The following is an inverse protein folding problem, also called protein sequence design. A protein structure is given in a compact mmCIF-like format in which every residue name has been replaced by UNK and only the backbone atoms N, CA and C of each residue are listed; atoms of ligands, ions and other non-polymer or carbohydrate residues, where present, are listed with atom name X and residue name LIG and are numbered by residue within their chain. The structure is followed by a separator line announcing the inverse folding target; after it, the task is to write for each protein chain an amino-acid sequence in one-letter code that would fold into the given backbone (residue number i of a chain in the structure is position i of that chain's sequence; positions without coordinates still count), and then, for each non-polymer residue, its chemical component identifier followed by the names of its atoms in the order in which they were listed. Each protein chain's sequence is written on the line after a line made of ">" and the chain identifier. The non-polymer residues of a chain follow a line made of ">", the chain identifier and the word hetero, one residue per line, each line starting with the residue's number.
data_IF_684700760633
#
_entry.id   IF_684700760633
#
_cell.length_a   1.000
_cell.length_b   1.000
_cell.length_c   1.000
_cell.angle_alpha   90.00
_cell.angle_beta   90.00
_cell.angle_gamma   90.00
#
_symmetry.space_group_name_H-M   'P 1'
#
loop_
_entity.id
_entity.type
_entity.pdbx_description
1 polymer ?
#
# COMPACT_ATOMS: atom_id res chain seq x y z
N UNK A 1 -4.38 41.77 2.08
CA UNK A 1 -4.77 40.76 1.89
C UNK A 1 -3.94 39.45 1.71
N UNK A 2 -3.05 39.72 0.50
CA UNK A 2 -2.92 38.50 -0.46
C UNK A 2 -1.42 37.85 -0.46
N UNK A 3 -0.22 38.96 0.34
CA UNK A 3 1.36 38.72 0.94
C UNK A 3 1.46 36.90 1.77
N UNK A 4 0.10 36.46 2.48
CA UNK A 4 0.84 35.54 3.15
C UNK A 4 0.29 33.99 2.47
N UNK A 5 -0.38 34.35 1.08
CA UNK A 5 -1.34 33.11 0.41
C UNK A 5 0.29 32.78 -0.41
N UNK A 6 0.93 34.03 -1.20
CA UNK A 6 2.13 33.45 -2.23
C UNK A 6 2.81 32.57 -0.72
N UNK A 7 3.56 33.45 0.18
CA UNK A 7 3.83 32.62 1.07
C UNK A 7 3.87 31.34 0.98
N UNK A 8 2.73 31.10 1.40
CA UNK A 8 2.06 29.41 1.62
C UNK A 8 2.59 28.57 0.52
N UNK A 9 1.91 29.55 -0.68
CA UNK A 9 2.44 28.78 -2.08
C UNK A 9 3.79 28.08 -2.53
N UNK A 10 4.35 29.18 -2.20
CA UNK A 10 5.73 29.39 -2.26
C UNK A 10 6.58 27.96 -1.79
N UNK A 11 6.22 28.09 -0.49
CA UNK A 11 6.71 27.05 0.60
C UNK A 11 5.98 25.33 0.29
N UNK A 12 4.87 25.53 -0.13
CA UNK A 12 4.17 24.12 -1.01
C UNK A 12 5.20 24.06 -1.91
N UNK A 13 4.95 24.17 -2.95
CA UNK A 13 5.78 24.18 -4.41
C UNK A 13 7.25 23.69 -3.95
N UNK A 14 7.96 24.21 -3.13
CA UNK A 14 9.07 24.14 -2.19
C UNK A 14 9.14 22.56 -1.53
N UNK A 15 8.36 22.75 -1.13
CA UNK A 15 8.08 20.92 -0.07
C UNK A 15 8.14 19.91 -1.21
N UNK A 16 7.11 20.48 -2.42
CA UNK A 16 6.47 18.91 -3.27
C UNK A 16 7.96 18.93 -4.44
N UNK A 17 8.76 20.12 -4.43
CA UNK A 17 10.04 19.68 -5.09
C UNK A 17 10.76 19.05 -4.05
N UNK A 18 11.10 18.96 -3.15
CA UNK A 18 12.05 18.18 -2.26
C UNK A 18 11.53 16.88 -2.26
N UNK A 19 10.09 16.96 -2.16
CA UNK A 19 9.15 15.23 -2.20
C UNK A 19 9.65 14.54 -3.61
N UNK A 20 9.81 15.20 -4.29
CA UNK A 20 10.27 14.63 -5.55
C UNK A 20 11.59 14.16 -6.19
N UNK A 21 12.42 14.56 -5.01
CA UNK A 21 13.89 14.13 -5.09
C UNK A 21 13.95 13.27 -4.11
N UNK A 22 13.40 13.54 -2.60
CA UNK A 22 13.28 12.18 -1.71
C UNK A 22 12.37 10.78 -2.59
N UNK A 23 11.46 10.89 -3.19
CA UNK A 23 10.88 9.86 -3.95
C UNK A 23 11.97 9.17 -4.90
N UNK A 24 12.41 9.85 -5.96
CA UNK A 24 13.87 9.50 -6.38
C UNK A 24 14.83 8.55 -5.90
N UNK A 25 15.33 8.93 -4.79
CA UNK A 25 16.45 8.49 -4.04
C UNK A 25 16.22 7.74 -3.04
N UNK A 26 14.44 7.45 -2.70
CA UNK A 26 14.02 6.15 -2.17
C UNK A 26 14.30 4.71 -2.57
N UNK A 27 14.86 3.77 -2.11
CA UNK A 27 14.99 2.68 -2.35
C UNK A 27 13.87 1.17 -2.21
N UNK A 28 13.21 2.09 -1.44
CA UNK A 28 11.46 1.36 -1.06
C UNK A 28 10.63 1.16 -1.97
N UNK A 29 11.02 1.78 -2.93
CA UNK A 29 9.48 2.38 -3.48
C UNK A 29 10.31 1.77 -5.35
N UNK A 30 8.87 0.75 -5.77
CA UNK A 30 9.49 0.55 -7.02
C UNK A 30 9.19 2.11 -8.42
N UNK A 31 9.56 1.46 -9.50
CA UNK A 31 9.46 2.21 -10.60
C UNK A 31 7.88 2.46 -10.49
N UNK A 32 6.91 1.96 -10.79
CA UNK A 32 5.32 2.55 -10.79
C UNK A 32 5.07 3.20 -9.46
N UNK A 33 5.56 3.07 -8.36
CA UNK A 33 4.99 3.37 -7.09
C UNK A 33 5.62 4.93 -7.05
N UNK A 34 7.47 5.28 -7.78
CA UNK A 34 7.69 6.37 -7.81
C UNK A 34 6.94 7.41 -9.13
N UNK A 35 6.63 6.73 -10.11
CA UNK A 35 5.85 7.10 -11.22
C UNK A 35 4.47 8.11 -10.66
N UNK A 36 3.55 6.87 -9.70
CA UNK A 36 2.43 7.60 -8.73
C UNK A 36 2.62 8.81 -7.88
N UNK A 37 3.92 8.66 -7.37
CA UNK A 37 4.27 9.80 -6.33
C UNK A 37 4.51 11.29 -7.16
N UNK A 38 5.62 11.19 -7.93
CA UNK A 38 5.77 12.41 -9.04
C UNK A 38 3.92 12.62 -9.80
N UNK A 39 3.47 11.37 -10.02
CA UNK A 39 2.42 12.66 -10.52
C UNK A 39 1.19 13.24 -9.76
N UNK A 40 1.14 12.53 -8.82
CA UNK A 40 0.31 12.86 -7.75
C UNK A 40 1.05 14.42 -7.10
N UNK A 41 2.06 14.52 -6.82
CA UNK A 41 2.90 15.81 -6.47
C UNK A 41 3.08 16.89 -7.72
N UNK A 42 3.30 16.44 -8.82
CA UNK A 42 2.90 17.62 -9.77
C UNK A 42 1.25 17.73 -10.52
N UNK A 43 0.60 17.47 -9.89
CA UNK A 43 -1.14 17.54 -10.14
C UNK A 43 -1.16 18.49 -9.15
N UNK A 44 -0.25 17.95 -7.54
CA UNK A 44 -0.55 18.83 -6.25
C UNK A 44 -0.14 20.61 -6.70
N UNK A 45 1.12 20.54 -7.12
CA UNK A 45 1.58 21.75 -7.45
C UNK A 45 0.96 22.15 -9.05
N UNK A 46 0.60 21.73 -9.76
CA UNK A 46 -0.80 22.43 -10.81
C UNK A 46 -1.70 22.58 -9.76
N UNK A 47 -2.27 22.57 -9.37
CA UNK A 47 -3.49 23.07 -8.29
C UNK A 47 -3.35 24.10 -7.66
N UNK A 48 -2.05 24.19 -7.24
CA UNK A 48 -1.52 25.45 -6.51
C UNK A 48 -1.47 26.68 -7.16
N UNK A 49 -0.80 26.04 -8.13
CA UNK A 49 -0.49 27.18 -9.16
C UNK A 49 -2.05 27.93 -9.68
N UNK A 50 -2.88 26.87 -10.01
CA UNK A 50 -3.99 27.44 -10.45
C UNK A 50 -5.37 28.18 -9.72
N UNK A 51 -4.81 27.76 -8.12
CA UNK A 51 -5.33 28.53 -7.17
C UNK A 51 -4.71 29.95 -7.23
N UNK A 52 -3.29 30.58 -6.94
CA UNK A 52 -2.94 31.18 -7.62
C UNK A 52 -3.12 32.55 -8.75
N UNK A 53 -3.52 31.18 -9.93
CA UNK A 53 -3.99 32.45 -11.45
C UNK A 53 -5.51 32.84 -11.02
N UNK A 54 -6.43 32.25 -10.23
CA UNK A 54 -7.65 32.34 -9.80
C UNK A 54 -7.78 33.84 -8.94
N UNK A 55 -7.08 33.53 -7.85
CA UNK A 55 -7.20 34.81 -7.03
C UNK A 55 -6.28 35.79 -7.64
N UNK A 56 -5.21 36.06 -8.64
CA UNK A 56 -5.27 37.00 -9.17
C UNK A 56 -5.90 37.52 -10.59
N UNK A 57 -6.27 36.90 -10.96
CA UNK A 57 -7.91 36.93 -11.87
C UNK A 57 -8.78 37.70 -11.75
N UNK A 58 -9.52 37.11 -10.27
CA UNK A 58 -10.66 37.33 -9.71
C UNK A 58 -10.88 38.85 -9.94
N UNK A 59 -11.86 39.07 -9.74
CA UNK A 59 -12.09 40.90 -9.97
C UNK A 59 -11.59 41.47 -11.02
N UNK A 60 -10.52 41.25 -11.78
CA UNK A 60 -9.77 41.97 -12.61
C UNK A 60 -10.57 42.45 -13.88
N UNK A 61 -9.79 42.58 -15.36
CA UNK A 61 -10.56 43.38 -16.20
C UNK A 61 -10.86 42.34 -17.17
N UNK A 62 -12.25 42.23 -17.81
CA UNK A 62 -13.08 41.12 -18.47
C UNK A 62 -12.43 39.92 -19.62
N UNK A 63 -11.36 41.00 -19.87
CA UNK A 63 -10.47 40.03 -20.95
C UNK A 63 -10.22 38.81 -20.25
N UNK A 64 -9.93 38.79 -19.06
CA UNK A 64 -9.50 37.83 -17.99
C UNK A 64 -10.41 36.64 -17.53
N UNK A 65 -11.74 36.96 -17.62
CA UNK A 65 -12.92 35.67 -17.17
C UNK A 65 -12.67 34.41 -17.96
N UNK A 66 -12.28 34.29 -18.91
CA UNK A 66 -11.50 33.24 -19.34
C UNK A 66 -10.76 32.66 -18.93
N UNK A 67 -10.12 33.30 -18.57
CA UNK A 67 -8.22 31.96 -17.84
C UNK A 67 -8.88 31.92 -16.38
N UNK A 68 -10.27 32.88 -15.24
CA UNK A 68 -10.52 32.87 -14.38
C UNK A 68 -11.41 31.36 -14.15
N UNK A 69 -12.11 31.26 -15.43
CA UNK A 69 -12.92 30.14 -16.03
C UNK A 69 -12.44 28.45 -16.10
N UNK A 70 -11.37 28.77 -16.69
CA UNK A 70 -10.56 27.78 -16.70
C UNK A 70 -9.61 27.52 -15.77
N UNK A 71 -8.80 28.05 -15.12
CA UNK A 71 -8.27 28.04 -14.05
C UNK A 71 -9.43 27.24 -12.69
N UNK A 72 -10.35 28.05 -12.53
CA UNK A 72 -11.40 27.21 -11.61
C UNK A 72 -11.48 25.63 -12.07
N UNK A 73 -12.24 26.04 -13.26
CA UNK A 73 -12.56 24.40 -13.83
C UNK A 73 -11.29 23.39 -13.83
N UNK A 74 -9.96 23.78 -14.14
CA UNK A 74 -9.02 22.86 -14.03
C UNK A 74 -8.94 22.44 -11.92
N UNK A 75 -8.85 23.71 -11.44
CA UNK A 75 -8.90 23.30 -9.76
C UNK A 75 -9.71 22.31 -9.52
N UNK A 76 -11.29 22.53 -9.66
CA UNK A 76 -12.25 21.74 -9.26
C UNK A 76 -11.93 20.47 -10.11
N UNK A 77 -12.10 20.47 -10.81
CA UNK A 77 -11.80 19.15 -11.87
C UNK A 77 -10.68 18.35 -11.25
N UNK A 78 -9.49 18.64 -10.86
CA UNK A 78 -8.36 17.35 -10.72
C UNK A 78 -8.13 17.31 -9.36
N UNK A 79 -8.76 18.21 -8.19
CA UNK A 79 -8.66 17.78 -7.38
C UNK A 79 -8.98 16.44 -6.68
N UNK A 80 -10.01 15.76 -7.23
CA UNK A 80 -10.42 14.26 -6.42
C UNK A 80 -9.20 13.19 -7.66
N UNK A 81 -9.00 13.67 -8.47
CA UNK A 81 -7.85 12.85 -8.87
C UNK A 81 -6.44 12.54 -8.33
N UNK A 82 -6.08 13.64 -7.55
CA UNK A 82 -4.90 13.87 -6.27
C UNK A 82 -5.00 12.46 -5.33
N UNK A 83 -6.38 12.06 -5.02
CA UNK A 83 -6.60 10.53 -4.27
C UNK A 83 -6.39 9.42 -5.01
N UNK A 84 -7.07 9.19 -6.29
CA UNK A 84 -7.07 8.68 -7.59
C UNK A 84 -5.14 8.08 -7.87
N UNK A 85 -4.37 9.34 -7.82
CA UNK A 85 -3.36 8.87 -8.26
C UNK A 85 -2.44 8.48 -6.79
N UNK A 86 -2.36 8.97 -6.00
CA UNK A 86 -1.92 8.21 -4.27
C UNK A 86 -2.54 6.33 -4.50
N UNK A 87 -3.77 6.52 -4.61
CA UNK A 87 -4.36 4.94 -5.03
C UNK A 87 -3.56 4.40 -5.73
N UNK A 88 -2.78 5.09 -7.19
CA UNK A 88 -2.88 4.28 -7.93
C UNK A 88 -0.49 3.86 -7.25
N UNK A 89 -0.47 4.46 -6.43
CA UNK A 89 1.09 4.08 -5.66
C UNK A 89 0.86 2.93 -4.93
N UNK A 90 -0.22 2.16 -4.53
CA UNK A 90 -0.72 0.89 -4.26
C UNK A 90 -0.64 -0.56 -5.06
N UNK A 91 -0.02 -1.38 -4.45
CA UNK A 91 -0.17 -2.56 -4.70
C UNK A 91 -0.86 -2.81 -5.77
N UNK A 92 -0.64 -3.94 -6.79
CA UNK A 92 -1.30 -4.53 -7.74
C UNK A 92 -2.33 -5.35 -7.48
N UNK A 93 -2.15 -5.96 -6.53
CA UNK A 93 -2.32 -7.79 -5.75
C UNK A 93 -3.36 -6.32 -4.90
N UNK A 94 -3.23 -5.37 -4.38
CA UNK A 94 -4.09 -4.74 -3.24
C UNK A 94 -5.44 -4.25 -4.20
N UNK A 95 -5.25 -3.61 -5.00
CA UNK A 95 -6.26 -2.70 -6.40
C UNK A 95 -6.70 -3.87 -7.05
N UNK A 96 -7.82 -4.02 -7.26
CA UNK A 96 -8.58 -4.83 -8.52
C UNK A 96 -8.24 -3.73 -9.65
N UNK A 97 -7.71 -4.38 -11.21
CA UNK A 97 -7.59 -3.24 -11.81
C UNK A 97 -9.26 -2.78 -12.31
N UNK A 98 -10.10 -3.71 -12.04
CA UNK A 98 -11.32 -3.11 -12.24
C UNK A 98 -11.79 -1.67 -11.44
N UNK A 99 -11.39 -2.39 -10.04
CA UNK A 99 -11.52 -0.24 -9.21
C UNK A 99 -10.87 0.39 -9.44
N UNK A 100 -9.57 0.51 -10.18
CA UNK A 100 -9.33 1.77 -10.62
C UNK A 100 -9.69 2.02 -11.98
N UNK A 101 -10.07 1.13 -12.83
CA UNK A 101 -10.78 1.98 -14.10
C UNK A 101 -11.94 2.11 -14.01
N UNK A 102 -12.63 1.90 -12.56
CA UNK A 102 -13.90 2.37 -12.20
C UNK A 102 -13.54 3.90 -11.74
N UNK A 103 -12.57 3.93 -10.60
CA UNK A 103 -12.17 5.43 -10.48
C UNK A 103 -12.07 6.01 -11.57
N UNK A 104 -11.62 5.87 -12.78
CA UNK A 104 -11.13 6.51 -13.90
C UNK A 104 -12.19 7.10 -14.53
N UNK A 105 -12.97 6.04 -14.54
CA UNK A 105 -14.55 6.47 -15.21
C UNK A 105 -15.33 7.47 -14.72
N UNK A 106 -15.12 7.69 -13.21
CA UNK A 106 -15.64 8.49 -12.29
C UNK A 106 -15.45 9.93 -12.48
N UNK A 107 -13.78 9.57 -12.42
CA UNK A 107 -13.29 11.28 -12.54
C UNK A 107 -13.24 11.55 -14.11
N UNK A 108 -13.64 11.01 -15.33
CA UNK A 108 -14.13 11.49 -16.64
C UNK A 108 -15.38 11.95 -16.53
N UNK A 109 -16.26 11.30 -15.84
CA UNK A 109 -17.82 11.72 -15.77
C UNK A 109 -18.35 12.65 -15.04
N UNK A 110 -17.17 12.74 -14.02
CA UNK A 110 -17.36 13.87 -13.03
C UNK A 110 -16.54 15.40 -14.17
N UNK A 111 -15.70 15.07 -14.52
CA UNK A 111 -14.65 16.43 -15.69
C UNK A 111 -16.08 16.68 -16.69
N UNK A 112 -16.27 15.86 -17.24
CA UNK A 112 -17.87 16.34 -18.46
C UNK A 112 -18.98 16.96 -17.76
N UNK A 113 -19.33 16.53 -16.55
CA UNK A 113 -19.58 17.21 -15.85
C UNK A 113 -19.89 18.69 -15.28
N UNK A 114 -18.66 18.75 -14.67
CA UNK A 114 -18.17 19.88 -14.65
C UNK A 114 -18.22 20.63 -15.39
N UNK A 115 -17.98 20.33 -16.51
CA UNK A 115 -17.47 20.83 -17.92
C UNK A 115 -18.79 21.51 -18.25
N UNK A 116 -20.59 20.48 -18.50
CA UNK A 116 -21.45 20.73 -18.59
C UNK A 116 -21.95 21.99 -17.94
N UNK A 117 -21.66 21.95 -16.61
CA UNK A 117 -22.76 23.29 -15.45
C UNK A 117 -22.11 24.27 -15.33
N UNK A 118 -20.95 24.61 -16.73
CA UNK A 118 -19.96 25.92 -16.69
C UNK A 118 -20.96 27.05 -17.10
N UNK A 119 -22.08 26.81 -18.07
CA UNK A 119 -22.71 27.57 -19.02
C UNK A 119 -23.91 27.90 -18.38
N UNK A 120 -24.54 27.01 -17.07
CA UNK A 120 -25.37 26.78 -16.23
C UNK A 120 -24.73 27.88 -14.80
N UNK A 121 -23.94 28.10 -15.01
CA UNK A 121 -23.26 28.31 -13.31
C UNK A 121 -23.49 27.56 -12.14
N UNK A 122 -23.68 26.38 -12.19
CA UNK A 122 -24.37 25.37 -11.74
C UNK A 122 -23.41 24.89 -10.70
N UNK A 123 -22.25 24.89 -10.46
CA UNK A 123 -21.16 24.24 -9.56
C UNK A 123 -20.25 25.21 -9.27
N UNK A 124 -20.15 26.31 -10.20
CA UNK A 124 -19.16 27.30 -10.20
C UNK A 124 -19.52 28.24 -10.86
N UNK A 125 -19.04 30.05 -10.74
CA UNK A 125 -19.67 30.75 -11.71
C UNK A 125 -18.97 31.71 -12.02
N UNK A 126 -18.66 32.49 -13.52
CA UNK A 126 -17.78 33.77 -13.45
C UNK A 126 -18.29 35.31 -13.88
N UNK A 127 -18.76 36.06 -13.09
CA UNK A 127 -19.98 36.91 -13.53
C UNK A 127 -19.28 37.72 -14.86
N UNK A 128 -19.94 38.65 -15.61
CA UNK A 128 -19.43 39.62 -16.54
C UNK A 128 -17.90 40.83 -16.55
N UNK A 129 -18.11 40.74 -15.13
CA UNK A 129 -16.77 41.87 -14.37
C UNK A 129 -15.85 40.93 -13.63
N UNK A 130 -15.98 39.27 -13.87
CA UNK A 130 -14.81 38.50 -13.80
C UNK A 130 -15.07 38.21 -12.44
N UNK A 131 -16.00 38.70 -11.60
CA UNK A 131 -15.83 37.85 -10.02
C UNK A 131 -16.26 36.34 -10.30
N UNK A 132 -15.49 35.39 -9.66
CA UNK A 132 -16.20 34.14 -8.82
C UNK A 132 -16.74 33.95 -7.74
N UNK A 133 -18.21 33.32 -7.86
CA UNK A 133 -18.92 32.79 -7.19
C UNK A 133 -19.33 31.39 -7.04
N UNK A 134 -19.62 30.49 -5.89
CA UNK A 134 -20.53 29.41 -5.47
C UNK A 134 -21.86 29.35 -6.23
N UNK A 135 -21.96 28.49 -6.94
CA UNK A 135 -23.03 27.92 -7.82
C UNK A 135 -23.75 27.34 -6.77
N UNK A 136 -25.09 27.16 -7.04
CA UNK A 136 -25.81 26.58 -6.09
C UNK A 136 -25.76 24.53 -5.72
N UNK A 137 -25.35 24.51 -7.08
CA UNK A 137 -24.86 22.91 -6.78
C UNK A 137 -23.19 22.40 -6.65
N UNK A 138 -22.87 23.38 -5.75
CA UNK A 138 -21.50 23.33 -5.54
C UNK A 138 -21.03 22.52 -4.66
N UNK A 139 -22.11 21.58 -3.33
CA UNK A 139 -22.27 20.01 -3.20
C UNK A 139 -21.64 19.43 -4.17
N UNK A 140 -21.78 19.25 -5.53
CA UNK A 140 -21.33 18.28 -6.23
C UNK A 140 -19.39 17.73 -6.48
N UNK A 141 -18.88 18.90 -6.22
CA UNK A 141 -17.76 19.27 -6.24
C UNK A 141 -17.40 18.69 -4.27
N UNK A 142 -17.78 18.99 -3.98
CA UNK A 142 -17.18 18.39 -2.23
C UNK A 142 -17.85 17.15 -2.41
N UNK A 143 -19.02 16.86 -2.96
CA UNK A 143 -19.31 14.76 -3.01
C UNK A 143 -18.13 14.40 -4.04
N UNK A 144 -17.56 14.45 -5.02
CA UNK A 144 -16.52 14.02 -5.39
C UNK A 144 -15.57 14.13 -4.62
N UNK A 145 -15.33 14.70 -4.30
CA UNK A 145 -13.57 15.39 -3.23
C UNK A 145 -13.73 14.00 -2.10
N UNK A 146 -14.62 13.83 -1.32
CA UNK A 146 -15.26 13.05 -0.46
C UNK A 146 -15.08 11.81 -0.80
N UNK A 147 -15.69 11.62 -2.09
CA UNK A 147 -15.65 10.26 -2.45
C UNK A 147 -14.51 9.59 -3.08
N UNK A 148 -13.76 10.64 -3.87
CA UNK A 148 -12.09 9.73 -3.62
C UNK A 148 -11.26 10.07 -2.71
N UNK A 149 -11.37 10.37 -1.47
CA UNK A 149 -10.56 10.43 -0.04
C UNK A 149 -11.07 9.31 0.40
N UNK A 150 -12.30 9.07 0.10
CA UNK A 150 -13.08 7.70 0.94
C UNK A 150 -12.54 6.57 0.19
N UNK A 151 -12.01 6.44 -0.96
CA UNK A 151 -11.49 5.87 -2.18
C UNK A 151 -10.00 5.83 -2.02
N UNK A 152 -9.63 6.56 -1.65
CA UNK A 152 -8.47 6.58 -1.10
C UNK A 152 -7.60 5.87 0.39
N UNK A 153 -8.87 6.21 1.25
CA UNK A 153 -8.89 5.65 2.52
C UNK A 153 -8.98 4.02 2.82
N UNK A 154 -10.16 3.64 2.46
CA UNK A 154 -10.41 2.26 1.98
C UNK A 154 -9.64 1.45 1.82
N UNK A 155 -8.70 1.62 0.14
CA UNK A 155 -7.41 1.12 -0.18
C UNK A 155 -6.57 1.04 0.56
N UNK A 156 -6.28 2.27 1.30
CA UNK A 156 -4.97 2.10 2.04
C UNK A 156 -5.16 1.37 3.79
N UNK A 157 -6.08 1.22 3.68
CA UNK A 157 -7.35 0.38 5.23
C UNK A 157 -6.82 -0.99 4.55
N UNK A 158 -7.13 -1.73 3.31
CA UNK A 158 -7.38 -2.76 2.98
C UNK A 158 -5.71 -3.58 2.57
N UNK A 159 -4.82 -2.44 1.87
CA UNK A 159 -3.35 -2.93 1.84
C UNK A 159 -2.98 -2.94 2.84
N UNK A 160 -3.12 -2.06 4.25
CA UNK A 160 -2.47 -2.54 5.73
C UNK A 160 -2.75 -3.29 5.91
N UNK A 161 -4.07 -4.26 6.06
CA UNK A 161 -4.40 -5.51 6.29
C UNK A 161 -3.68 -6.78 5.45
N UNK A 162 -3.48 -6.14 4.59
CA UNK A 162 -3.04 -7.67 3.57
C UNK A 162 -1.72 -7.71 4.04
N UNK A 163 -0.90 -6.67 3.95
CA UNK A 163 0.50 -6.26 4.51
C UNK A 163 1.23 -6.80 6.02
N UNK A 164 -0.02 -6.74 6.77
CA UNK A 164 0.12 -6.92 8.62
C UNK A 164 0.81 -5.81 8.93
N UNK A 165 0.79 -4.69 8.23
CA UNK A 165 1.38 -3.50 8.48
C UNK A 165 0.84 -2.90 9.86
N UNK A 166 2.01 -2.80 10.98
CA UNK A 166 1.94 -2.40 12.44
C UNK A 166 1.07 -1.08 12.63
N UNK A 167 1.94 -0.15 11.73
CA UNK A 167 1.79 1.60 11.55
C UNK A 167 0.00 1.55 11.36
N UNK A 168 -0.89 0.55 11.51
CA UNK A 168 -2.52 0.77 11.06
C UNK A 168 -2.60 2.31 11.66
N UNK A 169 -2.70 2.27 13.17
CA UNK A 169 -2.77 3.55 13.90
C UNK A 169 -2.29 5.26 13.28
N UNK A 170 -1.87 5.34 12.19
CA UNK A 170 -0.61 6.48 11.07
C UNK A 170 -2.20 6.83 10.39
N UNK A 171 -2.98 5.87 10.00
CA UNK A 171 -4.22 5.79 8.35
C UNK A 171 -4.85 6.76 9.28
N UNK A 172 -5.38 6.59 10.99
CA UNK A 172 -7.01 7.19 11.26
C UNK A 172 -6.67 8.58 11.43
N UNK A 173 -5.15 9.25 12.20
CA UNK A 173 -4.91 10.91 12.45
C UNK A 173 -5.38 11.32 10.86
N UNK A 174 -4.25 10.63 9.35
CA UNK A 174 -4.59 11.40 8.40
C UNK A 174 -5.89 11.40 7.76
N UNK A 175 -6.61 10.28 7.85
CA UNK A 175 -8.20 11.00 7.28
C UNK A 175 -8.99 11.83 8.43
N UNK A 176 -9.00 11.87 10.03
CA UNK A 176 -8.82 12.96 10.74
C UNK A 176 -9.02 14.06 10.13
N UNK A 177 -7.31 14.69 10.04
CA UNK A 177 -7.03 15.09 9.38
C UNK A 177 -7.17 16.19 7.95
N UNK A 178 -7.70 15.03 7.13
CA UNK A 178 -8.32 15.39 5.96
C UNK A 178 -10.20 15.72 6.20
N UNK A 179 -10.69 15.28 6.80
CA UNK A 179 -11.79 15.29 6.87
C UNK A 179 -12.01 16.62 7.48
N UNK A 180 -11.30 16.99 8.82
CA UNK A 180 -10.92 18.62 9.23
C UNK A 180 -10.82 19.49 8.02
N UNK A 181 -9.92 19.53 7.88
CA UNK A 181 -9.12 20.22 6.70
C UNK A 181 -10.41 20.78 5.86
N UNK A 182 -11.32 19.41 5.22
CA UNK A 182 -12.09 20.22 4.18
C UNK A 182 -13.37 20.78 4.94
N UNK A 183 -13.81 20.69 5.77
CA UNK A 183 -14.85 21.38 6.82
C UNK A 183 -14.33 22.53 7.23
N UNK A 184 -12.68 22.78 7.49
CA UNK A 184 -12.28 24.40 7.48
C UNK A 184 -13.12 25.06 6.40
N UNK A 185 -12.47 24.33 5.20
CA UNK A 185 -12.34 25.12 3.72
C UNK A 185 -13.87 25.37 3.70
N UNK A 186 -14.69 24.68 3.88
CA UNK A 186 -15.98 24.87 3.86
C UNK A 186 -16.54 26.07 4.79
N UNK A 187 -15.99 26.54 5.85
CA UNK A 187 -16.89 27.30 7.00
C UNK A 187 -16.30 28.56 6.43
N UNK A 188 -14.90 28.25 6.19
CA UNK A 188 -14.24 29.55 6.21
C UNK A 188 -13.20 29.26 4.67
N UNK A 189 -14.04 29.98 3.71
CA UNK A 189 -13.75 30.00 2.06
C UNK A 189 -12.49 30.84 2.07
N UNK A 190 -12.16 32.10 3.06
CA UNK A 190 -11.01 33.03 2.45
C UNK A 190 -9.67 32.28 3.18
N UNK A 191 -10.02 31.07 4.09
CA UNK A 191 -8.67 30.67 4.74
C UNK A 191 -8.31 29.76 3.41
N UNK A 192 -6.87 30.23 2.70
CA UNK A 192 -6.19 29.38 1.34
C UNK A 192 -5.61 28.62 2.14
N UNK A 193 -5.45 27.67 2.39
CA UNK A 193 -4.54 26.70 3.38
C UNK A 193 -4.67 24.75 2.79
N UNK A 194 -5.37 24.85 1.93
CA UNK A 194 -6.01 23.62 1.34
C UNK A 194 -5.00 23.01 0.69
N UNK A 195 -3.84 23.39 -0.06
CA UNK A 195 -3.18 22.80 -0.92
C UNK A 195 -2.00 22.64 0.25
N UNK A 196 -1.76 23.60 0.90
CA UNK A 196 -0.51 23.23 2.07
C UNK A 196 -1.03 22.00 3.11
N UNK A 197 -2.17 21.91 3.77
CA UNK A 197 -2.81 21.20 3.92
C UNK A 197 -2.68 19.31 3.18
N UNK A 198 -3.40 19.18 2.03
CA UNK A 198 -3.07 18.26 0.84
C UNK A 198 -1.14 18.03 0.72
N UNK A 199 -0.62 18.62 0.80
CA UNK A 199 0.67 18.75 0.65
C UNK A 199 1.50 18.27 1.71
N UNK A 200 0.97 18.49 2.86
CA UNK A 200 1.63 17.92 4.18
C UNK A 200 1.10 16.73 4.25
N UNK A 201 -0.15 16.11 3.80
CA UNK A 201 -0.89 14.67 4.16
C UNK A 201 -0.50 13.76 2.93
N UNK A 202 0.18 14.41 1.79
CA UNK A 202 0.57 13.79 1.22
C UNK A 202 2.13 13.49 1.41
N UNK A 203 2.81 14.07 1.94
CA UNK A 203 4.28 13.82 2.67
C UNK A 203 4.05 13.17 3.94
N UNK A 204 3.12 13.04 4.57
CA UNK A 204 2.53 11.86 5.53
C UNK A 204 2.73 10.86 4.68
N UNK A 205 1.97 10.66 3.77
CA UNK A 205 1.17 9.43 3.34
C UNK A 205 2.61 8.72 2.22
N UNK A 206 3.48 9.53 2.05
CA UNK A 206 4.48 9.14 1.08
C UNK A 206 5.49 8.39 2.66
N UNK A 207 5.82 8.91 3.29
CA UNK A 207 6.56 8.26 4.90
C UNK A 207 5.78 6.82 5.39
N UNK A 208 4.88 7.21 5.20
CA UNK A 208 4.07 5.90 5.84
C UNK A 208 3.88 4.56 4.69
N UNK A 209 4.01 4.85 3.45
CA UNK A 209 4.00 4.60 2.14
C UNK A 209 5.78 3.55 2.10
N UNK A 210 6.43 4.28 2.48
CA UNK A 210 8.34 4.27 2.21
C UNK A 210 8.20 3.23 3.44
N UNK A 211 7.91 3.76 5.11
CA UNK A 211 8.01 3.17 6.06
C UNK A 211 7.40 1.58 5.88
N UNK A 212 6.43 1.33 5.69
CA UNK A 212 5.64 -0.13 5.03
C UNK A 212 6.28 -1.08 3.90
N UNK A 213 6.86 -0.60 2.72
CA UNK A 213 7.27 -1.15 1.76
C UNK A 213 8.71 -1.64 2.03
N UNK A 214 9.36 -0.62 3.21
CA UNK A 214 10.93 -1.17 4.16
C UNK A 214 10.64 -2.28 4.43
N UNK A 215 9.30 -2.55 5.24
CA UNK A 215 9.40 -3.98 6.05
C UNK A 215 8.96 -5.10 5.11
N UNK A 216 9.28 -5.04 4.28
CA UNK A 216 8.25 -6.30 3.26
C UNK A 216 9.91 -7.10 2.44
N UNK A 217 9.83 -8.14 2.42
CA UNK A 217 10.66 -8.63 1.28
C UNK A 217 10.20 -8.57 0.16
N UNK A 218 11.02 -8.19 -0.90
CA UNK A 218 10.39 -7.29 -2.66
C UNK A 218 9.73 -9.16 -2.84
N UNK A 219 10.62 -9.77 -2.83
CA UNK A 219 10.22 -11.20 -3.67
C UNK A 219 8.71 -11.60 -3.65
N UNK A 220 8.70 -11.96 -2.24
CA UNK A 220 7.49 -12.68 -1.50
C UNK A 220 6.31 -12.35 -1.12
N UNK A 221 6.67 -10.54 -0.85
CA UNK A 221 5.65 -9.92 -0.15
C UNK A 221 5.15 -10.06 0.93
N UNK A 222 5.78 -10.79 2.01
CA UNK A 222 5.99 -11.66 3.50
C UNK A 222 7.39 -10.28 3.88
N UNK A 223 6.77 -9.87 5.60
CA UNK A 223 7.22 -9.25 5.95
C UNK A 223 8.59 -9.84 6.01
N UNK A 224 9.89 -8.90 6.24
CA UNK A 224 11.54 -9.25 5.98
C UNK A 224 11.94 -9.77 7.37
N UNK A 225 13.63 -9.95 7.44
CA UNK A 225 14.08 -10.23 8.47
C UNK A 225 14.03 -9.05 9.36
N UNK A 226 14.51 -7.97 8.81
CA UNK A 226 14.55 -7.16 10.07
C UNK A 226 13.53 -6.52 10.56
N UNK A 227 12.11 -6.52 9.84
CA UNK A 227 10.67 -6.75 10.60
C UNK A 227 10.47 -7.80 11.85
N UNK A 228 11.51 -9.10 11.08
CA UNK A 228 11.01 -10.52 12.14
C UNK A 228 11.77 -9.54 13.82
N UNK A 229 13.47 -9.36 13.32
CA UNK A 229 14.06 -8.62 14.49
C UNK A 229 13.41 -7.45 15.30
N UNK A 230 13.29 -6.95 14.50
CA UNK A 230 12.10 -5.71 15.37
C UNK A 230 11.05 -5.51 15.95
N UNK A 231 10.55 -7.09 16.00
CA UNK A 231 9.49 -7.72 16.42
C UNK A 231 9.32 -8.22 18.11
N UNK A 232 10.07 -8.75 17.65
CA UNK A 232 11.21 -10.08 18.47
C UNK A 232 11.71 -9.44 19.88
N UNK A 233 12.47 -8.59 19.18
CA UNK A 233 13.37 -7.69 20.37
C UNK A 233 12.47 -7.03 21.33
N UNK A 234 11.65 -6.74 20.77
CA UNK A 234 10.03 -5.98 21.85
C UNK A 234 9.49 -6.66 22.18
N UNK A 235 9.28 -8.50 22.07
CA UNK A 235 8.20 -8.69 22.83
C UNK A 235 9.50 -9.60 23.94
N UNK A 236 8.92 -8.96 24.94
CA UNK A 236 9.79 -9.85 26.20
C UNK A 236 8.75 -10.79 27.03
N UNK A 237 7.45 -10.75 26.19
CA UNK A 237 7.07 -12.12 26.58
C UNK A 237 6.48 -12.74 25.25
N UNK A 238 7.05 -13.67 24.27
CA UNK A 238 6.18 -14.24 23.32
C UNK A 238 4.74 -14.93 23.96
N UNK A 239 3.72 -14.80 23.38
CA UNK A 239 2.81 -15.56 23.98
C UNK A 239 2.18 -16.10 22.59
N UNK A 240 2.36 -17.40 22.57
CA UNK A 240 1.72 -17.91 20.91
C UNK A 240 2.79 -19.21 20.76
N UNK A 241 3.00 -19.40 19.13
CA UNK A 241 3.66 -20.26 18.46
C UNK A 241 4.66 -19.82 17.36
N UNK A 242 5.91 -19.97 17.37
CA UNK A 242 6.17 -19.65 16.22
C UNK A 242 6.82 -20.91 15.46
N UNK A 243 6.61 -20.81 14.12
CA UNK A 243 6.45 -21.56 13.27
C UNK A 243 7.89 -21.72 12.34
N UNK A 244 8.70 -22.58 12.17
CA UNK A 244 9.73 -22.24 11.22
C UNK A 244 9.58 -23.28 9.58
N UNK A 245 9.85 -22.89 8.30
CA UNK A 245 9.65 -23.21 7.57
C UNK A 245 11.12 -23.71 5.95
N UNK A 246 11.49 -24.60 5.74
CA UNK A 246 12.79 -24.67 5.08
C UNK A 246 12.31 -25.05 3.78
N UNK A 247 12.19 -24.67 2.62
CA UNK A 247 12.42 -25.25 1.23
C UNK A 247 13.02 -26.17 1.01
N UNK A 248 12.75 -27.29 0.98
CA UNK A 248 13.60 -28.82 0.67
C UNK A 248 14.26 -28.76 -0.71
N UNK A 249 16.00 -28.95 -0.45
CA UNK A 249 16.44 -29.00 -1.85
C UNK A 249 16.20 -27.69 -2.56
N UNK A 250 16.36 -26.84 -1.46
CA UNK A 250 16.23 -25.22 -3.16
C UNK A 250 17.16 -25.00 -3.83
N UNK A 251 18.70 -25.41 -3.48
CA UNK A 251 19.50 -25.06 -4.45
C UNK A 251 19.35 -26.16 -5.76
N UNK A 252 18.96 -27.16 -5.38
CA UNK A 252 18.36 -28.31 -6.64
C UNK A 252 17.25 -27.40 -7.98
N UNK A 253 16.52 -26.47 -7.07
CA UNK A 253 15.83 -25.97 -7.95
C UNK A 253 16.27 -24.98 -8.66
N UNK A 254 16.97 -23.77 -7.93
CA UNK A 254 17.93 -23.38 -9.07
C UNK A 254 19.02 -24.04 -9.95
N UNK A 255 19.57 -25.05 -9.45
CA UNK A 255 20.43 -25.68 -10.61
C UNK A 255 19.76 -26.38 -11.94
N UNK A 256 18.95 -26.54 -11.61
CA UNK A 256 17.88 -27.02 -12.51
C UNK A 256 17.49 -26.16 -13.26
N UNK A 257 16.47 -25.21 -12.88
CA UNK A 257 15.60 -24.85 -13.37
C UNK A 257 15.84 -23.32 -13.65
N UNK A 258 16.65 -22.83 -13.22
CA UNK A 258 17.44 -21.03 -13.31
C UNK A 258 16.78 -20.40 -11.66
N UNK A 259 17.28 -19.22 -11.27
CA UNK A 259 17.58 -18.26 -10.88
C UNK A 259 15.92 -17.58 -10.87
N UNK A 260 15.35 -17.54 -11.83
CA UNK A 260 13.98 -17.19 -12.34
C UNK A 260 12.98 -17.87 -11.60
N UNK A 261 13.40 -19.00 -11.86
CA UNK A 261 12.45 -19.98 -11.37
C UNK A 261 12.32 -20.26 -9.85
N UNK A 262 13.47 -20.72 -9.39
CA UNK A 262 13.62 -20.38 -7.89
C UNK A 262 13.09 -19.37 -7.12
N UNK A 263 12.93 -17.94 -7.74
CA UNK A 263 12.24 -16.98 -7.32
C UNK A 263 11.01 -17.04 -7.27
N UNK A 264 10.35 -17.29 -8.71
CA UNK A 264 9.23 -17.83 -8.79
C UNK A 264 8.18 -19.26 -7.81
N UNK A 265 9.56 -19.90 -7.19
CA UNK A 265 8.66 -21.25 -6.18
C UNK A 265 8.71 -20.26 -4.85
N UNK A 266 9.87 -19.30 -4.36
CA UNK A 266 10.01 -18.84 -2.80
C UNK A 266 8.21 -17.99 -3.01
N UNK A 267 8.18 -17.47 -3.80
CA UNK A 267 7.20 -16.57 -4.19
C UNK A 267 5.48 -17.33 -4.10
N UNK A 268 5.61 -18.23 -4.49
CA UNK A 268 4.18 -19.17 -4.56
C UNK A 268 4.21 -20.01 -3.00
N UNK A 269 5.33 -20.34 -2.69
CA UNK A 269 5.37 -20.98 -1.12
C UNK A 269 5.06 -19.52 -0.63
N UNK A 270 5.45 -18.75 -0.28
CA UNK A 270 4.86 -17.78 0.27
C UNK A 270 3.79 -17.46 0.56
N UNK A 271 3.09 -17.26 -0.90
CA UNK A 271 1.55 -17.07 -0.98
C UNK A 271 0.97 -17.87 0.04
N UNK A 272 1.51 -19.29 -0.35
CA UNK A 272 0.72 -20.54 0.60
C UNK A 272 0.62 -20.33 1.95
N UNK A 273 1.89 -19.85 2.45
CA UNK A 273 1.98 -19.33 4.03
C UNK A 273 1.29 -18.19 4.36
N UNK A 274 1.05 -17.17 3.59
CA UNK A 274 0.10 -15.92 3.74
C UNK A 274 -1.07 -16.38 3.48
N UNK A 275 -1.67 -17.06 2.56
CA UNK A 275 -2.84 -17.77 2.52
C UNK A 275 -3.71 -18.31 4.21
N UNK A 276 -2.69 -19.00 4.36
CA UNK A 276 -2.94 -20.45 5.67
C UNK A 276 -2.62 -19.69 7.01
N UNK A 277 -1.74 -18.79 7.35
CA UNK A 277 -1.83 -18.02 8.26
C UNK A 277 -1.71 -16.55 8.70
N UNK A 278 -1.87 -15.76 7.35
CA UNK A 278 -2.12 -14.30 8.03
C UNK A 278 -2.86 -13.74 8.68
N UNK A 279 -4.11 -14.77 8.52
CA UNK A 279 -5.35 -14.14 9.59
C UNK A 279 -4.99 -14.31 11.09
N UNK A 280 -3.82 -15.08 11.31
CA UNK A 280 -3.76 -15.46 12.77
C UNK A 280 -2.62 -15.34 13.28
N UNK A 281 -1.89 -14.74 12.50
CA UNK A 281 -0.13 -14.77 12.96
C UNK A 281 0.44 -13.70 11.80
N UNK A 282 2.09 -13.80 11.75
CA UNK A 282 2.71 -12.43 11.25
C UNK A 282 3.73 -13.71 10.42
N UNK A 283 3.34 -13.32 9.03
CA UNK A 283 5.00 -14.13 8.08
C UNK A 283 5.87 -13.62 7.80
N UNK A 284 6.75 -14.17 7.93
CA UNK A 284 8.26 -13.75 7.96
C UNK A 284 8.69 -14.58 6.49
N UNK A 285 9.98 -13.72 5.87
CA UNK A 285 10.86 -14.71 5.33
C UNK A 285 11.99 -14.30 6.27
N UNK A 286 12.92 -14.88 6.32
CA UNK A 286 14.34 -14.61 7.33
C UNK A 286 15.48 -14.96 6.83
N UNK A 287 15.55 -15.61 5.58
CA UNK A 287 16.93 -16.42 5.60
C UNK A 287 16.41 -16.45 3.50
N UNK A 288 17.49 -16.86 2.55
CA UNK A 288 17.33 -17.53 1.18
C UNK A 288 16.09 -18.58 0.93
N UNK A 289 15.83 -19.27 1.59
CA UNK A 289 14.42 -20.40 1.80
C UNK A 289 14.08 -20.84 2.92
N UNK A 290 14.12 -20.08 3.85
CA UNK A 290 13.54 -19.82 5.20
C UNK A 290 12.57 -18.99 5.81
N UNK A 291 11.11 -19.21 6.01
CA UNK A 291 10.04 -18.75 5.95
C UNK A 291 9.98 -18.84 8.05
N UNK A 292 9.51 -17.88 8.22
CA UNK A 292 8.29 -18.04 9.67
C UNK A 292 7.51 -17.18 9.75
N UNK A 293 6.65 -18.10 10.72
CA UNK A 293 5.47 -17.33 11.16
C UNK A 293 5.66 -17.35 12.70
N UNK A 294 4.75 -16.15 13.16
CA UNK A 294 4.49 -15.71 14.62
C UNK A 294 2.95 -16.20 14.71
N UNK A 295 2.61 -17.09 15.26
CA UNK A 295 0.91 -17.52 15.20
C UNK A 295 0.83 -16.66 16.69
N UNK A 296 -0.22 -15.79 17.27
CA UNK A 296 -1.00 -15.59 18.07
C UNK A 296 -2.06 -16.67 19.00
N UNK A 297 -2.59 -17.18 18.01
CA UNK A 297 -3.25 -18.21 18.64
C UNK A 297 -3.41 -19.73 18.55
N UNK A 298 -2.25 -20.05 19.52
CA UNK A 298 -2.35 -21.63 19.92
C UNK A 298 -3.21 -22.48 18.91
N UNK A 299 -4.25 -22.28 19.51
CA UNK A 299 -5.81 -23.61 18.89
C UNK A 299 -5.85 -23.28 17.53
N UNK A 300 -5.42 -22.44 16.65
CA UNK A 300 -5.83 -22.36 15.15
C UNK A 300 -4.25 -23.06 14.61
N UNK A 301 -2.92 -23.73 15.11
CA UNK A 301 -2.06 -24.25 14.94
C UNK A 301 -2.10 -25.42 13.41
N UNK A 302 -2.77 -26.39 13.88
CA UNK A 302 -3.54 -27.95 13.05
C UNK A 302 -4.40 -27.32 12.09
N UNK A 303 -4.92 -26.38 12.03
CA UNK A 303 -5.84 -25.47 11.03
C UNK A 303 -5.07 -25.17 9.81
N UNK A 304 -4.04 -24.12 10.57
CA UNK A 304 -3.34 -23.43 9.41
C UNK A 304 -2.05 -24.58 8.64
N UNK A 305 -1.52 -25.65 9.51
CA UNK A 305 -0.66 -26.48 8.79
C UNK A 305 -1.29 -27.42 7.93
N UNK A 306 -2.52 -27.88 7.80
CA UNK A 306 -2.91 -28.69 7.38
C UNK A 306 -3.56 -27.73 6.28
N UNK A 307 -4.14 -26.35 6.47
CA UNK A 307 -4.84 -25.51 4.76
C UNK A 307 -3.08 -25.33 4.07
N UNK A 308 -1.76 -24.90 5.05
CA UNK A 308 -0.82 -24.66 4.13
C UNK A 308 -0.19 -25.82 3.26
N UNK A 309 -0.09 -27.14 3.90
CA UNK A 309 0.43 -28.61 3.39
C UNK A 309 -0.61 -28.89 1.88
N UNK A 310 -2.11 -28.26 1.69
CA UNK A 310 -3.23 -28.55 0.93
C UNK A 310 -3.08 -27.86 0.03
N UNK A 311 -2.55 -26.30 0.39
CA UNK A 311 -2.11 -25.56 -0.42
C UNK A 311 -0.98 -25.28 -1.29
N UNK A 312 -0.05 -25.95 -0.81
CA UNK A 312 1.11 -26.54 -1.32
C UNK A 312 0.97 -27.57 -2.08
N UNK A 313 1.07 -28.33 -2.27
CA UNK A 313 -0.08 -29.60 -2.76
C UNK A 313 -0.19 -29.47 -3.78
N UNK A 314 -1.35 -28.63 -4.06
CA UNK A 314 -2.08 -27.44 -5.70
C UNK A 314 -0.85 -27.35 -5.91
N UNK A 315 -0.35 -26.35 -5.35
CA UNK A 315 1.24 -25.92 -5.86
C UNK A 315 2.01 -26.99 -6.73
N UNK A 316 2.73 -27.75 -6.02
CA UNK A 316 3.13 -29.05 -6.61
C UNK A 316 2.83 -29.49 -7.65
N UNK A 317 1.41 -30.05 -7.63
CA UNK A 317 0.87 -30.56 -8.47
C UNK A 317 0.57 -29.46 -10.07
N UNK A 318 0.65 -28.34 -9.97
CA UNK A 318 0.69 -27.36 -10.99
C UNK A 318 2.39 -26.87 -11.74
N UNK A 319 2.94 -27.02 -10.63
CA UNK A 319 4.82 -26.45 -10.89
C UNK A 319 5.28 -27.51 -10.56
N UNK A 320 6.12 -28.44 -11.28
CA UNK A 320 6.87 -29.41 -11.27
C UNK A 320 8.38 -29.23 -10.52
N UNK A 321 8.47 -27.63 -10.65
CA UNK A 321 9.60 -26.77 -10.06
C UNK A 321 9.48 -26.18 -8.27
N UNK A 322 8.38 -26.64 -7.91
CA UNK A 322 8.06 -26.50 -6.40
C UNK A 322 7.98 -27.85 -5.63
N UNK A 323 9.42 -27.89 -4.77
CA UNK A 323 9.51 -29.09 -4.31
C UNK A 323 8.77 -29.03 -2.82
N UNK A 324 9.39 -29.87 -1.85
CA UNK A 324 8.59 -29.86 -0.75
C UNK A 324 8.84 -29.13 0.28
N UNK A 325 8.47 -29.04 1.22
CA UNK A 325 8.51 -27.95 2.59
C UNK A 325 8.67 -28.81 3.80
N UNK A 326 9.82 -28.28 4.52
CA UNK A 326 9.67 -29.06 5.64
C UNK A 326 9.33 -27.79 6.83
N UNK A 327 8.54 -28.44 7.91
CA UNK A 327 9.05 -27.43 8.89
C UNK A 327 8.54 -28.07 10.31
N UNK A 328 8.33 -27.07 11.52
CA UNK A 328 9.06 -27.01 12.73
C UNK A 328 8.38 -25.74 13.66
N UNK A 329 7.52 -26.23 14.59
CA UNK A 329 7.18 -25.55 15.60
C UNK A 329 7.59 -25.23 17.00
N UNK A 330 7.32 -24.28 17.79
CA UNK A 330 7.52 -24.18 19.24
C UNK A 330 6.56 -23.59 19.85
N UNK A 331 6.05 -23.80 21.07
CA UNK A 331 5.37 -23.15 22.13
C UNK A 331 6.29 -21.61 22.45
N UNK A 332 5.68 -20.57 22.15
CA UNK A 332 6.22 -19.16 23.20
C UNK A 332 5.36 -19.46 24.46
N UNK A 333 6.40 -19.13 25.63
CA UNK A 333 5.30 -19.18 26.78
C UNK A 333 6.57 -18.05 28.06
N UNK A 334 6.82 -16.92 27.21
CA UNK A 334 7.70 -16.16 27.88
C UNK A 334 9.04 -16.08 27.95
N UNK A 335 9.18 -17.03 27.41
CA UNK A 335 11.19 -17.31 26.95
C UNK A 335 11.61 -16.20 25.97
N UNK A 336 13.01 -16.39 25.91
CA UNK A 336 13.42 -15.42 24.55
C UNK A 336 13.68 -16.76 23.48
N UNK A 337 12.90 -15.01 22.68
CA UNK A 337 12.47 -15.77 20.90
C UNK A 337 13.78 -16.95 20.17
N UNK A 338 14.90 -16.55 20.49
CA UNK A 338 15.93 -17.25 20.55
C UNK A 338 16.14 -18.68 20.44
N UNK A 339 15.72 -19.06 21.82
CA UNK A 339 15.51 -20.47 22.65
C UNK A 339 14.05 -21.04 21.93
N UNK A 340 12.98 -20.24 21.90
CA UNK A 340 12.18 -20.83 21.13
C UNK A 340 12.61 -21.24 19.67
N UNK A 341 12.76 -20.44 18.74
CA UNK A 341 13.74 -20.64 17.34
C UNK A 341 14.51 -21.97 17.35
N UNK A 342 15.32 -21.86 18.10
CA UNK A 342 15.87 -23.12 18.26
C UNK A 342 15.47 -24.85 18.66
N UNK A 343 14.42 -24.47 19.60
CA UNK A 343 13.23 -25.72 19.78
C UNK A 343 12.54 -25.75 18.00
N UNK A 344 11.76 -25.01 17.36
CA UNK A 344 11.54 -25.03 16.40
C UNK A 344 12.60 -25.46 15.36
N UNK A 345 13.65 -25.29 15.02
CA UNK A 345 14.29 -25.33 14.26
C UNK A 345 14.70 -26.87 14.47
N UNK A 346 15.03 -27.58 15.59
CA UNK A 346 14.87 -29.05 16.05
C UNK A 346 14.04 -29.86 15.18
N UNK A 347 13.06 -29.51 15.92
CA UNK A 347 11.41 -30.35 15.31
C UNK A 347 11.97 -30.27 13.74
N UNK A 348 11.81 -29.09 12.87
CA UNK A 348 11.53 -28.65 11.58
C UNK A 348 12.90 -30.45 11.25
N UNK A 349 14.01 -30.24 11.92
CA UNK A 349 14.85 -30.80 11.26
C UNK A 349 14.89 -32.30 11.37
N UNK A 350 13.76 -32.87 12.42
CA UNK A 350 13.64 -34.03 12.95
C UNK A 350 12.64 -34.27 11.80
N UNK A 351 11.85 -33.50 11.61
CA UNK A 351 10.38 -33.73 10.47
C UNK A 351 11.24 -34.04 9.08
N UNK A 352 12.49 -32.90 8.91
CA UNK A 352 13.33 -33.00 7.61
C UNK A 352 13.61 -34.63 7.20
N UNK A 353 14.37 -35.38 8.41
CA UNK A 353 14.98 -36.61 8.82
C UNK A 353 14.22 -37.67 8.59
N UNK A 354 12.59 -37.40 9.28
CA UNK A 354 11.72 -38.50 9.07
C UNK A 354 11.63 -38.83 7.73
N UNK A 355 11.24 -37.63 7.15
CA UNK A 355 10.78 -37.79 5.56
C UNK A 355 11.99 -38.05 4.71
N UNK A 356 13.28 -37.92 4.92
CA UNK A 356 14.29 -38.36 3.80
C UNK A 356 14.15 -39.86 4.44
N UNK A 357 14.27 -40.51 5.04
CA UNK A 357 13.95 -41.83 5.65
C UNK A 357 12.81 -42.99 5.36
N UNK A 358 11.45 -41.98 5.23
CA UNK A 358 10.30 -42.59 4.43
C UNK A 358 10.41 -42.95 3.02
N UNK A 359 10.87 -41.68 2.57
CA UNK A 359 11.20 -41.84 0.76
C UNK A 359 12.31 -42.91 0.41
N UNK A 360 13.46 -42.97 1.12
CA UNK A 360 14.43 -44.16 1.06
C UNK A 360 13.80 -45.40 1.07
N UNK A 361 12.83 -45.46 2.27
CA UNK A 361 12.35 -47.00 2.72
C UNK A 361 11.17 -47.05 1.04
N UNK A 362 10.67 -46.63 0.90
CA UNK A 362 9.58 -46.92 -0.43
C UNK A 362 10.45 -47.21 -1.48
N UNK A 363 10.96 -46.25 -2.08
CA UNK A 363 12.44 -46.31 -2.76
C UNK A 363 12.65 -47.91 -2.90
N UNK A 364 13.75 -48.24 -1.73
CA UNK A 364 13.79 -49.43 -1.24
C UNK A 364 12.92 -50.70 -1.54
N UNK A 365 11.58 -50.68 -0.90
CA UNK A 365 10.85 -51.61 -1.34
C UNK A 365 10.19 -51.64 -2.95
N UNK A 366 10.18 -50.31 -3.52
CA UNK A 366 9.73 -50.89 -5.39
C UNK A 366 11.02 -50.97 -6.13
N UNK A 367 12.83 -51.77 -5.31
CA UNK A 367 13.27 -52.18 -6.00
C UNK A 367 13.40 -53.54 -5.20
N UNK A 368 12.82 -54.41 -4.36
CA UNK A 368 12.40 -55.37 -4.34
C UNK A 368 11.07 -56.38 -5.14
N UNK A 369 10.32 -55.49 -5.59
CA UNK A 369 9.66 -56.09 -6.40
C UNK A 369 9.66 -56.59 -7.66
N UNK A 370 10.99 -56.18 -8.42
CA UNK A 370 11.35 -56.26 -9.61
C UNK A 370 12.21 -57.65 -9.31
#
# INVERSE_FOLDING_TARGET
>A
MNGYFYVLTTIDLFVLCFMCILTKLSEALDKKQKRGFFFAFALIAAISILEVITLVVDGTAEKYRWVNIVANYLGFGLSPAVSICLVYVLDKKTIVEKDMKLAMIFQIGYLILLAASIPFGLVFSVSADNEYARGPLFCIYVIAYFAAISYLSLSTIKMSKQFQNRSKALIYPLIVFLAAETIIQILLPDLHVTWLCVTLLSVLYFIYCNEMWTQLDSLTGLLNQNSYLNRTNRMHECNGILVVFDVDDFKQVNDLYGHLQGDVCLAEIADCIKKAYAQYGYCYRIGGDEFCVLLKNRQKEMECIKKFLRLLENKCEKYEFIPTVSYGSAICSGEDILTVKDRADRDMYMFKKERKERIASDKTKNYRIL
#
